data_IF_462828898559
#
_entry.id   IF_462828898559
#
_cell.length_a   1.000
_cell.length_b   1.000
_cell.length_c   1.000
_cell.angle_alpha   90.00
_cell.angle_beta   90.00
_cell.angle_gamma   90.00
#
_symmetry.space_group_name_H-M   'P 1'
#
loop_
_entity.id
_entity.type
_entity.pdbx_description
1 polymer ?
#
# COMPACT_ATOMS: atom_id res chain seq x y z
N UNK A 1 18.67 9.64 -5.45
CA UNK A 1 18.39 9.34 -3.82
C UNK A 1 18.83 7.97 -3.00
N UNK A 2 17.37 7.14 -3.73
CA UNK A 2 17.47 5.56 -3.57
C UNK A 2 18.78 4.82 -4.69
N UNK A 3 18.09 5.79 -5.46
CA UNK A 3 18.71 5.14 -6.85
C UNK A 3 20.37 5.60 -7.25
N UNK A 4 21.07 6.58 -6.18
CA UNK A 4 22.69 6.72 -5.67
C UNK A 4 23.20 5.36 -4.73
N UNK A 5 22.53 4.33 -4.27
CA UNK A 5 23.29 3.19 -3.69
C UNK A 5 22.28 1.71 -4.10
N UNK A 6 20.88 2.20 -4.44
CA UNK A 6 20.77 0.50 -5.22
C UNK A 6 20.03 0.66 -6.42
N UNK A 7 19.24 -0.19 -7.18
CA UNK A 7 18.95 -0.49 -8.13
C UNK A 7 17.60 -0.53 -7.47
N UNK A 8 16.68 0.08 -8.08
CA UNK A 8 15.28 0.62 -8.04
C UNK A 8 14.14 0.17 -8.59
N UNK A 9 13.58 -0.74 -8.22
CA UNK A 9 12.48 -1.35 -9.28
C UNK A 9 11.21 -0.83 -9.09
N UNK A 10 10.39 -0.18 -9.82
CA UNK A 10 9.09 0.35 -9.42
C UNK A 10 8.07 -0.02 -10.30
N UNK A 11 7.52 -1.71 -10.35
CA UNK A 11 6.58 -2.02 -11.17
C UNK A 11 5.37 -1.85 -10.60
N UNK A 12 4.26 -1.78 -11.85
CA UNK A 12 3.13 -1.03 -11.94
C UNK A 12 2.57 -2.66 -11.73
N UNK A 13 1.45 -2.52 -10.81
CA UNK A 13 0.62 -3.51 -9.90
C UNK A 13 -0.70 -4.14 -11.59
N UNK A 14 -0.33 -5.61 -11.62
CA UNK A 14 -1.49 -6.16 -12.81
C UNK A 14 -2.43 -5.24 -12.63
N UNK A 15 -2.94 -4.86 -13.51
CA UNK A 15 -4.03 -4.46 -13.81
C UNK A 15 -4.50 -2.55 -13.61
N UNK A 16 -2.95 -2.24 -13.44
CA UNK A 16 -2.89 -0.77 -13.26
C UNK A 16 -1.51 0.16 -13.88
N UNK A 17 -1.87 0.96 -14.10
CA UNK A 17 -0.99 1.90 -15.31
C UNK A 17 -0.73 1.52 -16.42
N UNK A 18 0.78 1.07 -16.84
CA UNK A 18 1.10 0.35 -17.73
C UNK A 18 1.18 -0.90 -17.37
N UNK A 19 0.95 -1.34 -16.58
CA UNK A 19 0.99 -2.93 -16.94
C UNK A 19 -0.51 -3.67 -17.27
N UNK A 20 -0.25 -4.57 -17.84
CA UNK A 20 -1.64 -5.78 -18.54
C UNK A 20 -2.99 -5.06 -18.19
N UNK A 21 -3.86 -4.94 -18.64
CA UNK A 21 -5.17 -4.83 -17.96
C UNK A 21 -5.80 -6.28 -17.31
N UNK A 22 -4.64 -7.20 -17.11
CA UNK A 22 -5.26 -8.60 -16.19
C UNK A 22 -5.04 -7.99 -14.60
N UNK A 23 -6.26 -7.83 -13.59
CA UNK A 23 -6.12 -7.74 -12.55
C UNK A 23 -5.90 -9.17 -12.03
N UNK A 24 -4.98 -9.33 -10.87
CA UNK A 24 -4.91 -10.41 -9.84
C UNK A 24 -5.16 -9.98 -8.29
N UNK A 25 -4.76 -10.99 -8.05
CA UNK A 25 -5.04 -10.80 -6.36
C UNK A 25 -3.55 -10.53 -5.37
N UNK A 26 -3.66 -10.26 -4.72
CA UNK A 26 -2.90 -9.67 -4.05
C UNK A 26 -0.99 -10.52 -4.18
N UNK A 27 -1.90 -11.94 -3.68
CA UNK A 27 -1.19 -13.08 -3.78
C UNK A 27 -0.22 -13.50 -4.98
N UNK A 28 -1.38 -13.19 -6.06
CA UNK A 28 -0.70 -14.24 -6.86
C UNK A 28 -0.01 -12.82 -7.69
N UNK A 29 -0.23 -11.56 -7.35
CA UNK A 29 0.62 -10.22 -8.01
C UNK A 29 1.98 -10.44 -7.04
N UNK A 30 2.48 -10.90 -5.95
CA UNK A 30 3.83 -10.80 -5.03
C UNK A 30 4.07 -12.29 -5.54
N UNK A 31 3.69 -13.37 -5.70
CA UNK A 31 4.19 -14.60 -6.99
C UNK A 31 5.24 -13.67 -8.15
N UNK A 32 4.31 -13.13 -9.02
CA UNK A 32 4.85 -12.29 -9.98
C UNK A 32 5.78 -11.56 -9.52
N UNK A 33 5.71 -10.82 -8.61
CA UNK A 33 7.04 -9.71 -8.60
C UNK A 33 8.16 -10.32 -7.78
N UNK A 34 8.26 -11.35 -7.32
CA UNK A 34 9.13 -12.59 -6.77
C UNK A 34 9.82 -12.78 -7.70
N UNK A 35 9.19 -13.86 -8.86
CA UNK A 35 9.87 -13.96 -10.28
C UNK A 35 10.32 -12.66 -11.09
N UNK A 36 9.62 -11.90 -11.28
CA UNK A 36 10.33 -10.65 -11.63
C UNK A 36 11.87 -10.29 -11.23
N UNK A 37 11.87 -10.19 -9.72
CA UNK A 37 13.18 -9.75 -8.96
C UNK A 37 13.97 -11.34 -9.13
N UNK A 38 13.68 -12.64 -9.02
CA UNK A 38 14.89 -13.63 -8.97
C UNK A 38 15.27 -13.84 -10.30
N UNK A 39 14.05 -13.79 -11.37
CA UNK A 39 14.11 -15.19 -12.47
C UNK A 39 14.57 -13.98 -13.18
N UNK A 40 13.71 -12.71 -13.79
CA UNK A 40 13.75 -12.06 -14.58
C UNK A 40 15.24 -10.85 -14.61
N UNK A 41 15.02 -10.28 -13.47
CA UNK A 41 16.18 -9.28 -12.94
C UNK A 41 17.00 -10.09 -12.73
N UNK A 42 16.90 -10.99 -12.17
CA UNK A 42 18.59 -11.71 -11.28
C UNK A 42 19.09 -11.64 -9.82
N UNK A 43 17.88 -10.59 -9.11
CA UNK A 43 18.63 -10.32 -7.86
C UNK A 43 17.83 -11.52 -6.83
N UNK A 44 18.53 -12.21 -6.39
CA UNK A 44 18.43 -13.53 -5.59
C UNK A 44 17.83 -12.89 -4.27
N UNK A 45 18.31 -12.19 -3.69
CA UNK A 45 17.74 -11.10 -2.77
C UNK A 45 17.46 -9.58 -2.90
N UNK A 46 16.45 -9.28 -1.92
CA UNK A 46 15.89 -7.57 -2.76
C UNK A 46 14.95 -7.60 -1.08
N UNK A 47 14.77 -5.75 -1.44
CA UNK A 47 13.66 -5.54 0.09
C UNK A 47 13.05 -5.21 -0.48
N UNK A 48 11.38 -5.13 -0.12
CA UNK A 48 10.08 -5.04 -0.55
C UNK A 48 9.81 -4.06 0.19
N UNK A 49 8.98 -2.63 -0.33
CA UNK A 49 9.05 -1.67 0.11
C UNK A 49 7.49 -1.16 -0.38
N UNK A 50 6.57 -0.58 0.47
CA UNK A 50 5.09 -0.28 -0.18
C UNK A 50 4.24 0.23 1.29
N UNK A 51 3.26 0.91 0.72
CA UNK A 51 2.49 1.23 1.19
C UNK A 51 0.84 0.72 0.73
N UNK A 52 -0.05 1.16 1.34
CA UNK A 52 -1.49 0.78 0.63
C UNK A 52 -1.50 -0.70 -0.07
N UNK A 53 -2.39 -0.96 -1.10
CA UNK A 53 -1.85 -2.35 -2.12
C UNK A 53 -0.02 -2.89 -2.17
N UNK A 54 0.58 -1.88 -1.79
CA UNK A 54 1.98 -2.38 -1.77
C UNK A 54 2.17 -3.02 -0.32
N UNK A 55 1.49 -2.81 1.02
CA UNK A 55 1.91 -3.25 1.90
C UNK A 55 1.20 -4.82 2.22
N UNK A 56 0.29 -5.09 1.36
CA UNK A 56 -0.42 -6.03 1.24
C UNK A 56 0.79 -6.99 0.70
N UNK A 57 0.96 -6.67 -0.92
CA UNK A 57 1.48 -7.44 -1.63
C UNK A 57 3.05 -7.74 -0.72
N UNK A 58 3.85 -6.37 0.06
CA UNK A 58 5.14 -6.98 0.48
C UNK A 58 4.75 -7.80 1.73
N UNK A 59 3.67 -7.78 2.58
CA UNK A 59 3.76 -8.68 3.45
C UNK A 59 3.58 -10.29 2.97
N UNK A 60 2.57 -10.10 1.46
CA UNK A 60 2.53 -11.41 1.17
C UNK A 60 3.72 -12.12 0.33
N UNK A 61 4.28 -10.89 -0.04
CA UNK A 61 5.93 -12.07 -0.62
C UNK A 61 6.63 -12.36 0.96
N UNK A 62 6.81 -11.82 2.27
CA UNK A 62 7.31 -11.72 3.18
C UNK A 62 6.36 -13.63 4.34
N UNK A 63 5.37 -14.18 3.48
CA UNK A 63 4.52 -14.93 3.97
C UNK A 63 4.97 -16.19 2.91
N UNK A 64 5.35 -16.03 1.56
CA UNK A 64 5.18 -16.87 0.31
C UNK A 64 6.88 -16.91 -0.39
N UNK A 65 7.58 -16.14 0.06
CA UNK A 65 8.85 -15.80 -0.69
C UNK A 65 9.76 -15.12 0.39
N UNK A 66 9.60 -15.93 1.53
CA UNK A 66 10.89 -14.93 2.98
C UNK A 66 12.42 -15.31 2.48
N UNK A 67 12.54 -16.32 1.93
CA UNK A 67 14.00 -16.40 1.68
C UNK A 67 14.64 -15.74 0.12
N UNK A 68 13.86 -14.92 -0.33
CA UNK A 68 13.90 -13.69 -1.35
C UNK A 68 14.36 -12.61 -0.52
N UNK A 69 13.77 -12.50 0.26
CA UNK A 69 13.86 -10.93 1.16
C UNK A 69 15.04 -10.90 2.29
N UNK A 70 15.31 -9.17 2.04
CA UNK A 70 16.00 -8.89 3.20
C UNK A 70 15.33 -8.24 4.57
N UNK A 71 14.18 -7.95 4.26
CA UNK A 71 13.67 -7.08 4.70
C UNK A 71 12.22 -6.14 4.03
N UNK A 72 11.29 -5.94 4.68
CA UNK A 72 10.07 -5.18 4.02
C UNK A 72 9.82 -4.21 4.71
N UNK A 73 9.94 -2.65 3.74
CA UNK A 73 9.73 -1.75 4.15
C UNK A 73 8.06 -0.89 3.89
N UNK A 74 7.10 -0.62 5.02
CA UNK A 74 6.01 -0.41 5.06
C UNK A 74 5.70 0.40 5.72
N UNK A 75 4.65 1.55 5.04
CA UNK A 75 3.69 3.01 5.38
C UNK A 75 2.61 2.21 6.92
N UNK A 76 1.83 1.19 6.26
CA UNK A 76 0.90 0.91 7.16
C UNK A 76 1.26 -0.98 7.19
N UNK A 77 0.22 -1.60 8.17
CA UNK A 77 0.18 -3.18 8.76
C UNK A 77 -0.92 -3.73 7.81
N UNK A 78 -1.99 -2.90 7.74
CA UNK A 78 -3.42 -3.37 7.72
C UNK A 78 -3.91 -3.07 9.05
N UNK A 79 -5.61 -3.34 9.25
CA UNK A 79 -6.46 -3.37 9.61
C UNK A 79 -6.61 -4.19 10.69
N UNK A 80 -7.49 -3.73 12.34
CA UNK A 80 -8.20 -4.79 12.54
C UNK A 80 -9.58 -5.11 11.99
N UNK A 81 -9.57 -6.65 12.08
CA UNK A 81 -10.57 -7.12 10.99
C UNK A 81 -11.64 -8.32 12.08
N UNK A 82 -12.30 -9.16 11.11
CA UNK A 82 -13.53 -10.13 11.92
C UNK A 82 -12.47 -11.13 11.89
N UNK A 83 -11.24 -11.00 11.91
CA UNK A 83 -10.58 -12.65 12.42
C UNK A 83 -9.55 -11.86 13.48
N UNK A 84 -9.49 -10.19 14.33
CA UNK A 84 -8.72 -9.83 15.41
C UNK A 84 -9.48 -10.07 16.19
N UNK A 85 -8.37 -10.95 17.41
CA UNK A 85 -8.75 -10.90 18.77
C UNK A 85 -9.06 -9.70 19.49
N UNK A 86 -9.76 -9.05 19.60
CA UNK A 86 -10.45 -7.99 20.55
C UNK A 86 -9.94 -8.07 22.20
N UNK A 87 -10.21 -9.29 22.15
CA UNK A 87 -9.72 -9.42 24.01
C UNK A 87 -8.31 -9.24 24.20
N UNK A 88 -7.23 -9.67 23.54
CA UNK A 88 -6.37 -9.65 23.55
C UNK A 88 -5.60 -8.48 23.11
N UNK A 89 -6.27 -7.34 22.85
CA UNK A 89 -5.86 -5.94 22.51
C UNK A 89 -5.55 -5.24 23.35
N UNK A 90 -4.47 -4.70 23.77
CA UNK A 90 -4.15 -3.35 24.16
C UNK A 90 -4.80 -1.99 24.34
N UNK A 91 -4.41 -1.00 24.85
CA UNK A 91 -5.22 -0.04 25.08
C UNK A 91 -4.86 0.94 23.56
N UNK A 92 -3.73 0.76 23.58
CA UNK A 92 -3.07 1.59 22.05
C UNK A 92 -4.06 0.75 20.97
N UNK A 93 -4.05 -0.35 20.83
CA UNK A 93 -4.78 -1.27 19.58
C UNK A 93 -6.39 -1.01 19.53
N UNK A 94 -6.55 -1.05 21.06
CA UNK A 94 -8.64 -0.73 21.03
C UNK A 94 -8.55 0.74 20.38
N UNK A 95 -8.15 1.78 20.86
CA UNK A 95 -7.93 3.35 20.07
C UNK A 95 -8.13 3.09 18.65
N UNK A 96 -6.97 2.38 18.20
CA UNK A 96 -6.87 2.57 17.00
C UNK A 96 -7.97 1.56 16.16
N UNK A 97 -8.68 0.06 16.58
CA UNK A 97 -9.69 -0.52 16.18
C UNK A 97 -10.83 0.78 16.12
N UNK A 98 -10.87 1.17 17.38
CA UNK A 98 -12.23 2.57 17.16
C UNK A 98 -11.94 3.24 15.80
N UNK A 99 -10.87 3.61 15.96
CA UNK A 99 -10.86 4.86 14.95
C UNK A 99 -10.85 3.87 13.19
N UNK A 100 -10.31 2.98 13.35
CA UNK A 100 -10.84 2.51 12.16
C UNK A 100 -12.27 2.01 11.75
N UNK A 101 -12.91 2.04 12.68
CA UNK A 101 -14.14 1.57 12.66
C UNK A 101 -15.09 2.80 11.77
N UNK A 102 -14.24 3.96 12.57
CA UNK A 102 -15.04 5.33 12.84
C UNK A 102 -14.62 5.27 10.86
N UNK A 103 -13.74 5.38 11.03
CA UNK A 103 -13.05 5.66 9.29
C UNK A 103 -13.35 4.76 8.19
N UNK A 104 -14.25 3.23 8.27
CA UNK A 104 -14.66 2.67 7.52
C UNK A 104 -16.32 2.83 7.53
N UNK A 105 -16.92 3.72 8.56
CA UNK A 105 -18.14 4.51 8.10
C UNK A 105 -18.28 5.99 7.35
N UNK A 106 -17.52 6.37 7.60
CA UNK A 106 -16.95 7.59 6.78
C UNK A 106 -16.43 7.51 4.86
N UNK A 107 -15.29 6.70 5.12
CA UNK A 107 -14.52 6.63 4.48
C UNK A 107 -14.76 5.70 3.54
N UNK A 108 -15.15 4.09 4.36
CA UNK A 108 -14.93 2.96 3.60
C UNK A 108 -16.18 2.25 2.22
N UNK A 109 -16.71 3.15 2.19
CA UNK A 109 -17.94 3.04 0.76
C UNK A 109 -17.27 2.79 -0.54
N UNK A 110 -15.98 2.92 -0.81
CA UNK A 110 -15.04 2.90 -1.95
C UNK A 110 -15.03 1.28 -1.99
N UNK A 111 -14.09 0.77 -1.09
CA UNK A 111 -13.69 -0.61 -0.64
C UNK A 111 -15.17 -1.76 -0.98
N UNK A 112 -16.15 -1.24 -0.29
CA UNK A 112 -17.76 -1.91 -0.45
C UNK A 112 -17.95 -2.37 -2.25
N UNK A 113 -17.97 -1.13 -2.84
CA UNK A 113 -18.55 -1.23 -4.04
C UNK A 113 -17.51 -1.87 -4.84
N UNK A 114 -16.22 -1.37 -4.61
CA UNK A 114 -15.27 -2.02 -5.77
C UNK A 114 -14.91 -3.39 -5.57
N UNK A 115 -15.36 -4.31 -4.17
CA UNK A 115 -15.10 -4.99 -3.76
C UNK A 115 -16.25 -6.32 -4.21
N UNK A 116 -17.78 -5.84 -4.71
CA UNK A 116 -18.97 -6.41 -4.77
C UNK A 116 -19.26 -6.01 -6.20
N UNK A 117 -19.03 -4.38 -6.61
CA UNK A 117 -19.63 -4.24 -7.82
C UNK A 117 -18.68 -3.64 -8.94
N UNK A 118 -17.01 -4.09 -9.12
CA UNK A 118 -16.29 -3.02 -9.55
C UNK A 118 -16.56 -3.05 -11.09
N UNK A 119 -17.16 -3.89 -11.67
CA UNK A 119 -17.50 -3.82 -13.20
C UNK A 119 -18.58 -2.74 -13.79
N UNK A 120 -19.64 -2.55 -12.66
CA UNK A 120 -20.37 -1.95 -12.91
C UNK A 120 -20.14 -0.28 -12.31
N UNK A 121 -19.43 -0.09 -10.97
CA UNK A 121 -18.34 1.12 -10.78
C UNK A 121 -17.20 1.58 -12.05
N UNK A 122 -16.93 0.87 -12.70
CA UNK A 122 -15.87 1.02 -13.95
C UNK A 122 -16.03 1.82 -15.18
N UNK A 123 -17.58 1.19 -15.65
CA UNK A 123 -18.05 2.07 -16.66
C UNK A 123 -18.34 3.23 -16.66
N UNK A 124 -18.75 3.62 -15.52
CA UNK A 124 -18.75 5.14 -14.91
C UNK A 124 -17.75 5.92 -15.30
N UNK A 125 -17.00 5.36 -14.55
CA UNK A 125 -15.09 5.77 -14.59
C UNK A 125 -14.59 5.87 -15.69
N UNK A 126 -14.46 5.07 -16.61
CA UNK A 126 -14.58 4.89 -17.92
C UNK A 126 -14.83 5.85 -18.86
N UNK A 127 -16.07 6.25 -19.12
CA UNK A 127 -17.26 7.06 -19.94
C UNK A 127 -16.54 8.49 -19.87
N UNK A 128 -16.40 9.29 -18.66
CA UNK A 128 -16.17 10.58 -17.91
C UNK A 128 -14.82 10.20 -17.12
N UNK A 129 -13.90 11.21 -18.13
CA UNK A 129 -12.76 11.72 -17.70
C UNK A 129 -12.73 12.90 -16.39
N UNK A 130 -14.01 13.74 -16.07
CA UNK A 130 -14.29 14.49 -14.83
C UNK A 130 -14.74 13.31 -13.77
N UNK A 131 -15.36 12.16 -14.27
CA UNK A 131 -15.66 11.48 -13.23
C UNK A 131 -14.38 10.25 -12.46
N UNK A 132 -13.70 10.27 -13.38
CA UNK A 132 -12.56 9.23 -12.98
C UNK A 132 -11.63 10.60 -12.09
N UNK A 133 -11.76 12.00 -12.36
CA UNK A 133 -11.04 12.72 -11.78
C UNK A 133 -11.36 12.96 -10.35
N UNK A 134 -12.33 12.61 -10.20
CA UNK A 134 -13.33 13.59 -9.18
C UNK A 134 -13.33 12.02 -7.77
N UNK A 135 -13.16 10.65 -8.96
CA UNK A 135 -13.05 9.19 -8.20
C UNK A 135 -11.77 9.33 -7.29
N UNK A 136 -10.55 9.64 -8.38
CA UNK A 136 -9.27 9.50 -7.75
C UNK A 136 -9.06 10.65 -6.46
N UNK A 137 -9.20 11.80 -6.78
CA UNK A 137 -9.45 12.78 -6.01
C UNK A 137 -9.62 12.94 -4.40
N UNK A 138 -11.02 12.00 -4.55
CA UNK A 138 -11.35 11.63 -3.31
C UNK A 138 -10.15 10.94 -2.27
N UNK A 139 -9.82 9.99 -2.81
CA UNK A 139 -8.80 9.32 -2.79
C UNK A 139 -7.13 10.21 -1.93
N UNK A 140 -7.31 10.89 -3.14
CA UNK A 140 -5.91 11.97 -2.35
C UNK A 140 -6.39 12.83 -1.56
N UNK A 141 -7.16 13.49 -1.31
CA UNK A 141 -8.05 14.45 -0.05
C UNK A 141 -8.71 13.59 0.90
N UNK A 142 -8.28 12.35 1.25
CA UNK A 142 -8.96 11.83 2.35
C UNK A 142 -8.10 12.05 3.55
N UNK A 143 -8.68 12.28 4.94
CA UNK A 143 -8.43 12.44 5.64
C UNK A 143 -7.44 13.83 5.99
N UNK A 144 -7.78 14.97 5.09
CA UNK A 144 -7.24 16.48 4.34
C UNK A 144 -7.98 17.16 3.43
N UNK A 145 -7.45 18.82 3.23
CA UNK A 145 -7.86 19.56 2.33
C UNK A 145 -7.30 19.08 0.71
N UNK A 146 -8.13 19.75 -0.12
CA UNK A 146 -7.24 19.76 -1.30
C UNK A 146 -6.12 21.03 -1.42
N UNK A 147 -6.53 22.03 -0.64
CA UNK A 147 -5.39 22.89 -0.06
C UNK A 147 -4.26 22.59 0.45
N UNK A 148 -4.57 21.37 1.19
CA UNK A 148 -3.13 20.65 2.14
C UNK A 148 -2.56 19.66 0.55
N UNK A 149 -3.42 19.16 0.21
CA UNK A 149 -2.36 18.55 -1.19
C UNK A 149 -2.05 19.40 -1.97
N UNK A 150 -2.38 20.54 -2.53
CA UNK A 150 -1.85 21.00 -3.15
C UNK A 150 -0.24 21.97 -2.67
N UNK A 151 -0.28 21.80 -1.65
CA UNK A 151 0.92 22.24 -1.12
C UNK A 151 1.88 21.23 -1.41
N UNK A 152 2.08 19.65 -1.35
CA UNK A 152 2.86 18.80 -1.98
C UNK A 152 2.94 18.12 -3.18
N UNK A 153 1.88 18.42 -3.81
CA UNK A 153 1.31 17.83 -4.79
C UNK A 153 0.81 18.71 -5.84
N UNK A 154 1.49 19.34 -7.44
CA UNK A 154 0.98 20.14 -8.17
C UNK A 154 -0.13 19.15 -8.73
N UNK A 155 -0.89 20.37 -9.18
CA UNK A 155 -2.03 19.51 -10.15
C UNK A 155 -1.44 19.28 -11.16
N UNK A 156 -0.54 19.54 -11.99
CA UNK A 156 0.20 18.85 -12.76
C UNK A 156 0.49 17.33 -12.50
N UNK A 157 1.14 17.36 -11.36
CA UNK A 157 1.32 15.57 -10.88
C UNK A 157 0.10 14.31 -10.66
N UNK A 158 -1.03 15.15 -9.94
CA UNK A 158 -2.36 14.66 -10.00
C UNK A 158 -2.69 14.63 -11.00
N UNK A 159 -2.85 15.57 -12.50
CA UNK A 159 -3.19 15.50 -13.48
C UNK A 159 -2.59 14.42 -14.19
N UNK A 160 -1.03 13.97 -13.79
CA UNK A 160 -0.43 12.90 -14.89
C UNK A 160 -0.99 11.68 -14.37
N UNK A 161 -0.98 11.45 -13.08
CA UNK A 161 -1.99 10.18 -12.11
C UNK A 161 -2.93 9.90 -12.89
N UNK A 162 -4.06 10.99 -13.12
CA UNK A 162 -5.46 10.39 -13.48
C UNK A 162 -5.16 10.49 -14.88
N UNK A 163 -4.03 11.20 -15.89
CA UNK A 163 -4.28 10.75 -17.25
C UNK A 163 -4.02 9.76 -17.95
N UNK A 164 -2.71 8.75 -16.52
CA UNK A 164 -2.25 7.85 -16.95
C UNK A 164 -3.23 6.33 -16.62
N UNK A 165 -3.94 6.69 -15.78
CA UNK A 165 -5.23 5.85 -15.68
C UNK A 165 -6.59 5.96 -16.46
N UNK A 166 -6.45 7.29 -16.77
CA UNK A 166 -7.41 7.39 -18.32
C UNK A 166 -6.88 7.02 -19.59
N UNK A 167 -5.63 7.24 -19.90
CA UNK A 167 -5.49 6.83 -21.01
C UNK A 167 -4.84 5.41 -21.51
N UNK A 168 -4.43 4.67 -20.45
CA UNK A 168 -4.43 3.16 -20.16
C UNK A 168 -5.73 2.56 -20.21
N UNK A 169 -6.50 3.04 -19.71
CA UNK A 169 -7.95 2.22 -19.48
C UNK A 169 -7.82 1.23 -18.65
N UNK A 170 -7.20 1.55 -17.20
CA UNK A 170 -6.26 0.50 -16.21
C UNK A 170 -7.52 1.15 -14.69
N UNK A 171 -8.19 1.34 -14.74
CA UNK A 171 -9.37 2.04 -13.92
C UNK A 171 -10.40 1.26 -13.69
N UNK A 172 -11.41 0.43 -14.65
CA UNK A 172 -11.62 -0.82 -14.68
C UNK A 172 -10.81 -2.40 -13.69
N UNK A 173 -10.08 -2.58 -14.81
CA UNK A 173 -8.94 -3.45 -14.33
C UNK A 173 -8.10 -3.62 -12.85
N UNK A 174 -7.81 -1.82 -12.24
CA UNK A 174 -7.36 -1.97 -10.69
C UNK A 174 -8.34 -1.75 -9.66
N UNK A 175 -9.95 -1.32 -10.58
CA UNK A 175 -11.16 -1.87 -8.95
C UNK A 175 -11.33 -3.21 -9.05
N UNK A 176 -11.23 -4.25 -10.00
CA UNK A 176 -11.15 -5.26 -9.84
C UNK A 176 -10.23 -6.20 -8.92
N UNK A 177 -9.13 -6.05 -8.95
CA UNK A 177 -8.44 -6.62 -7.54
C UNK A 177 -8.90 -6.73 -6.49
N UNK A 178 -9.74 -5.53 -6.09
CA UNK A 178 -10.81 -5.49 -4.70
C UNK A 178 -11.38 -6.60 -4.55
N UNK A 179 -12.30 -6.59 -5.91
CA UNK A 179 -13.21 -8.04 -6.07
C UNK A 179 -12.48 -9.63 -6.06
N UNK A 180 -11.24 -9.28 -6.94
CA UNK A 180 -10.49 -10.68 -6.43
C UNK A 180 -9.79 -11.09 -5.33
N UNK A 181 -9.65 -9.96 -4.62
CA UNK A 181 -8.82 -10.22 -2.28
C UNK A 181 -10.25 -10.62 -2.06
N UNK A 182 -11.48 -10.02 -2.33
CA UNK A 182 -12.65 -9.99 -1.78
C UNK A 182 -13.43 -11.71 -1.79
N UNK A 183 -12.32 -11.99 -2.79
CA UNK A 183 -12.87 -13.58 -3.37
C UNK A 183 -12.40 -14.73 -3.12
N UNK A 184 -11.30 -14.18 -2.75
CA UNK A 184 -9.95 -15.27 -2.40
C UNK A 184 -10.45 -15.88 -1.32
N UNK A 185 -10.15 -17.25 -1.73
CA UNK A 185 -9.71 -17.97 -0.31
C UNK A 185 -9.25 -17.41 1.14
N UNK A 186 -10.22 -17.26 2.31
CA UNK A 186 -9.45 -16.98 3.51
C UNK A 186 -8.55 -17.29 3.74
N UNK A 187 -7.33 -16.68 3.99
CA UNK A 187 -5.84 -17.24 4.39
C UNK A 187 -5.53 -16.39 6.09
N UNK A 188 -5.64 -17.24 6.81
CA UNK A 188 -5.43 -16.23 8.20
C UNK A 188 -4.34 -15.89 7.93
N UNK A 189 -3.67 -14.73 8.86
CA UNK A 189 -3.11 -13.53 8.68
C UNK A 189 -1.38 -14.66 9.33
N UNK A 190 -0.11 -14.72 9.08
CA UNK A 190 0.66 -15.24 10.04
C UNK A 190 2.01 -13.98 9.65
N UNK A 191 2.49 -13.94 11.32
CA UNK A 191 3.34 -13.38 11.33
C UNK A 191 4.77 -14.14 10.94
N UNK A 192 5.18 -13.60 10.13
CA UNK A 192 7.16 -14.05 9.44
C UNK A 192 7.49 -13.48 10.00
N UNK A 193 9.08 -14.38 10.01
CA UNK A 193 10.56 -13.81 10.70
C UNK A 193 11.10 -12.70 9.93
N UNK A 194 10.57 -12.31 8.54
CA UNK A 194 11.13 -11.32 7.92
C UNK A 194 11.05 -9.93 8.42
N UNK A 195 12.27 -9.27 8.86
CA UNK A 195 12.47 -8.16 9.24
C UNK A 195 11.95 -6.88 8.75
N UNK A 196 11.06 -6.65 9.33
CA UNK A 196 10.39 -5.26 8.89
C UNK A 196 10.86 -3.86 9.40
N UNK A 197 10.12 -3.19 8.92
CA UNK A 197 10.80 -1.23 9.40
C UNK A 197 8.97 -0.97 8.88
N UNK A 198 8.30 0.21 9.65
CA UNK A 198 7.18 0.70 9.61
C UNK A 198 7.40 2.38 9.61
N UNK A 199 7.26 3.34 8.66
CA UNK A 199 7.60 4.71 8.37
C UNK A 199 6.07 5.36 8.75
N UNK A 200 5.33 5.51 9.72
CA UNK A 200 4.04 5.96 10.08
C UNK A 200 4.30 7.61 9.95
N UNK A 201 3.49 8.24 9.01
CA UNK A 201 3.02 9.47 8.40
C UNK A 201 1.71 10.19 9.15
N UNK A 202 1.84 11.33 9.96
CA UNK A 202 0.91 11.53 11.01
C UNK A 202 -0.56 12.04 10.34
N UNK A 203 -0.88 11.83 9.24
CA UNK A 203 -1.79 12.32 8.42
C UNK A 203 -2.53 11.10 7.68
N UNK A 204 -2.24 9.67 8.35
CA UNK A 204 -2.68 8.40 8.07
C UNK A 204 -3.17 7.67 9.43
N UNK A 205 -3.84 7.11 9.04
CA UNK A 205 -4.69 6.40 10.65
C UNK A 205 -3.91 6.11 11.61
N UNK A 206 -4.19 6.18 12.35
CA UNK A 206 -2.71 6.46 13.54
C UNK A 206 -3.01 5.42 14.44
N UNK A 207 -1.68 4.71 13.51
CA UNK A 207 -0.86 3.33 13.49
C UNK A 207 0.15 2.90 14.90
N UNK A 208 -0.44 2.66 15.85
CA UNK A 208 0.48 2.81 16.96
C UNK A 208 1.05 1.26 16.93
N UNK A 209 2.70 1.58 17.24
CA UNK A 209 3.62 0.92 17.29
C UNK A 209 3.62 -0.90 17.74
N UNK A 210 2.42 -0.84 18.88
CA UNK A 210 1.61 -2.29 19.35
C UNK A 210 1.33 -2.91 18.43
N UNK A 211 0.33 -1.87 17.17
CA UNK A 211 -0.22 -2.76 16.46
C UNK A 211 0.71 -3.82 15.46
N UNK A 212 1.48 -2.57 14.82
CA UNK A 212 2.81 -3.11 14.02
C UNK A 212 3.93 -4.32 14.54
N UNK A 213 3.89 -4.30 16.01
CA UNK A 213 4.75 -5.46 16.42
C UNK A 213 3.93 -6.69 16.73
N UNK A 214 2.56 -6.39 16.49
CA UNK A 214 1.76 -7.63 16.11
C UNK A 214 1.67 -8.11 14.90
N UNK A 215 1.43 -7.05 14.01
CA UNK A 215 1.39 -7.36 12.58
C UNK A 215 2.66 -7.81 11.65
N UNK A 216 3.90 -7.82 12.09
CA UNK A 216 5.27 -7.80 11.14
C UNK A 216 6.39 -8.26 12.20
N UNK A 217 7.52 -9.06 11.85
CA UNK A 217 8.69 -9.08 12.79
C UNK A 217 9.44 -7.13 12.54
N UNK A 218 8.87 -6.40 13.55
CA UNK A 218 9.00 -4.71 13.45
C UNK A 218 10.49 -4.57 14.31
N UNK A 219 11.81 -4.13 13.07
CA UNK A 219 12.76 -3.86 13.89
C UNK A 219 12.87 -2.47 13.89
N UNK A 220 12.04 -1.52 13.01
CA UNK A 220 12.77 0.00 12.83
C UNK A 220 10.79 0.05 13.01
N UNK A 221 10.85 1.31 13.49
CA UNK A 221 9.56 2.03 13.41
C UNK A 221 9.15 3.70 13.60
N UNK A 222 8.94 4.39 12.67
CA UNK A 222 9.81 6.00 12.90
C UNK A 222 8.16 6.69 12.35
N UNK A 223 8.15 7.14 13.33
CA UNK A 223 7.03 8.43 13.49
C UNK A 223 7.44 10.00 12.07
N UNK A 224 7.07 9.44 11.24
CA UNK A 224 7.40 10.65 10.30
C UNK A 224 6.95 12.29 10.60
N UNK A 225 7.74 13.64 10.45
CA UNK A 225 7.43 14.45 10.81
C UNK A 225 6.09 15.29 10.26
N UNK A 226 5.66 14.63 9.46
CA UNK A 226 4.90 14.86 8.35
C UNK A 226 4.71 14.17 6.96
N UNK A 227 3.83 14.29 6.09
CA UNK A 227 3.15 13.12 5.03
C UNK A 227 1.66 12.92 5.46
N UNK A 228 1.31 11.84 4.46
CA UNK A 228 0.13 11.28 4.33
C UNK A 228 -0.12 10.06 3.97
N UNK A 229 -1.14 9.65 3.42
CA UNK A 229 -1.46 8.40 3.04
C UNK A 229 -0.50 7.82 1.72
N UNK A 230 -0.03 8.81 1.11
CA UNK A 230 1.10 8.50 -0.14
C UNK A 230 1.76 9.65 -0.45
N UNK A 231 2.72 8.75 1.39
CA UNK A 231 4.11 9.10 1.91
C UNK A 231 5.28 9.28 0.73
N UNK A 232 5.06 8.14 -0.19
CA UNK A 232 6.57 8.27 -1.39
C UNK A 232 6.35 9.67 -2.19
N UNK A 233 4.72 9.90 -1.95
CA UNK A 233 4.74 11.16 -3.31
C UNK A 233 4.67 12.18 -2.48
N UNK A 234 4.25 12.57 -1.50
CA UNK A 234 4.09 13.76 -0.36
C UNK A 234 5.31 14.02 0.26
N UNK A 235 6.37 13.52 0.66
CA UNK A 235 7.46 13.60 1.03
C UNK A 235 8.57 12.79 0.93
N UNK A 236 8.79 12.72 -0.66
CA UNK A 236 9.88 11.28 -0.89
C UNK A 236 10.91 11.48 -0.50
N UNK A 237 11.51 12.67 0.23
CA UNK A 237 13.11 12.56 0.74
C UNK A 237 12.77 12.54 2.07
N UNK A 238 11.90 12.15 3.27
CA UNK A 238 11.56 11.53 4.52
C UNK A 238 11.51 9.95 3.91
N UNK A 239 10.57 9.96 3.08
CA UNK A 239 10.52 8.15 2.65
C UNK A 239 11.77 7.44 2.60
N UNK A 240 12.35 7.91 1.74
CA UNK A 240 13.45 7.30 1.00
C UNK A 240 15.10 7.34 1.99
N UNK A 241 14.78 8.49 3.05
CA UNK A 241 15.65 8.72 4.38
C UNK A 241 15.56 7.53 5.48
N UNK A 242 14.84 7.02 5.27
CA UNK A 242 14.01 5.85 6.52
C UNK A 242 13.91 4.79 5.83
N UNK A 243 13.86 4.39 3.93
CA UNK A 243 13.94 3.25 3.56
C UNK A 243 15.54 3.58 3.40
N UNK A 244 16.53 4.34 3.48
CA UNK A 244 17.99 3.94 3.28
C UNK A 244 18.25 3.19 4.59
N UNK A 245 18.33 4.33 5.72
CA UNK A 245 18.43 3.69 7.23
C UNK A 245 18.13 2.27 7.08
N UNK A 246 16.76 2.01 7.17
CA UNK A 246 16.29 0.32 7.63
C UNK A 246 17.35 -0.47 6.55
N UNK A 247 17.40 -0.42 5.43
CA UNK A 247 18.35 -0.89 4.96
C UNK A 247 20.07 -1.02 5.22
N UNK A 248 20.46 -0.27 5.41
CA UNK A 248 21.68 0.03 6.27
C UNK A 248 21.97 -0.91 7.47
N UNK A 249 20.35 -0.79 8.35
CA UNK A 249 20.51 -1.74 9.65
C UNK A 249 20.57 -2.95 9.44
N UNK A 250 20.27 -3.81 8.01
CA UNK A 250 19.91 -5.51 7.67
C UNK A 250 21.53 -5.37 7.01
N UNK A 251 22.26 -4.51 6.97
CA UNK A 251 23.89 -4.73 6.45
C UNK A 251 24.22 -5.16 7.32
N UNK A 252 24.36 -4.62 9.02
CA UNK A 252 24.90 -4.59 9.80
C UNK A 252 24.43 -4.93 11.12
N UNK A 253 23.92 -6.01 11.13
CA UNK A 253 22.65 -6.70 12.16
C UNK A 253 23.79 -6.75 13.37
#
# INVERSE_FOLDING_TARGET
>A
MLADLFDVVVPSIPGQGFSDRKPMTTDDTADLFAGLMTEELGYERFVAAGGDAGTLIAQSLAERHADALLGIHLTDVGYPDQTTDFSALTKPEIEFANYIQQWWMNEGAFNMVQSTKPQSLAYGLADSPAGLAAWIMSFMASGTTGEEIEKRLTRDELLTNITIYWVTQTIGPSLRRYYLDAHAPPRPWQRTPVPAAVAHPPRDAPLPREWAERRVNLEHFTNLPRGGHFSAWEEPLLYAGDVREFVGELRNP
#
